data_IF_898593779997
#
_entry.id   IF_898593779997
#
_cell.length_a   1.000
_cell.length_b   1.000
_cell.length_c   1.000
_cell.angle_alpha   90.00
_cell.angle_beta   90.00
_cell.angle_gamma   90.00
#
_symmetry.space_group_name_H-M   'P 1'
#
loop_
_entity.id
_entity.type
_entity.pdbx_description
1 polymer ?
#
# COMPACT_ATOMS: atom_id res chain seq x y z
N UNK A 1 -4.23 -49.50 -15.10
CA UNK A 1 -4.50 -48.37 -15.78
C UNK A 1 -4.76 -47.38 -14.54
N UNK A 2 -5.88 -47.24 -13.71
CA UNK A 2 -6.05 -46.41 -12.48
C UNK A 2 -5.40 -46.10 -11.87
N UNK A 3 -3.74 -46.89 -11.42
CA UNK A 3 -2.87 -46.43 -10.73
C UNK A 3 -2.11 -45.38 -11.08
N UNK A 4 -2.26 -44.56 -12.99
CA UNK A 4 -1.33 -43.94 -13.79
C UNK A 4 -2.12 -42.80 -13.72
N UNK A 5 -3.68 -43.04 -13.92
CA UNK A 5 -4.73 -41.95 -14.16
C UNK A 5 -4.60 -40.72 -12.70
N UNK A 6 -4.69 -41.20 -11.58
CA UNK A 6 -4.27 -40.45 -10.78
C UNK A 6 -3.31 -40.10 -10.36
N UNK A 7 -2.25 -39.87 -10.08
CA UNK A 7 -0.84 -39.07 -10.42
C UNK A 7 -0.90 -38.10 -11.19
N UNK A 8 -1.57 -38.45 -12.72
CA UNK A 8 -1.87 -37.33 -13.88
C UNK A 8 -2.84 -36.82 -13.70
N UNK A 9 -4.14 -36.82 -12.61
CA UNK A 9 -4.95 -35.98 -12.67
C UNK A 9 -4.69 -34.76 -11.40
N UNK A 10 -3.82 -35.44 -10.30
CA UNK A 10 -3.85 -34.77 -9.23
C UNK A 10 -2.42 -33.59 -10.02
N UNK A 11 -1.40 -33.88 -11.11
CA UNK A 11 -0.54 -32.76 -11.37
C UNK A 11 -1.25 -31.86 -12.39
N UNK A 12 -2.37 -32.28 -13.47
CA UNK A 12 -3.52 -31.75 -13.71
C UNK A 12 -4.17 -30.06 -13.03
N UNK A 13 -4.37 -30.88 -11.87
CA UNK A 13 -5.11 -30.14 -10.75
C UNK A 13 -3.90 -29.26 -10.25
N UNK A 14 -3.02 -29.55 -9.59
CA UNK A 14 -1.75 -28.78 -9.33
C UNK A 14 -1.51 -27.51 -10.18
N UNK A 15 -1.14 -28.02 -11.47
CA UNK A 15 -0.96 -26.97 -12.63
C UNK A 15 -2.51 -25.81 -13.03
N UNK A 16 -3.30 -26.02 -12.91
CA UNK A 16 -4.52 -25.96 -12.64
C UNK A 16 -4.36 -24.67 -11.16
N UNK A 17 -4.46 -24.95 -10.69
CA UNK A 17 -4.18 -24.51 -9.14
C UNK A 17 -3.45 -23.07 -9.12
N UNK A 18 -2.11 -23.48 -9.86
CA UNK A 18 -1.00 -22.45 -9.80
C UNK A 18 -1.36 -21.37 -11.11
N UNK A 19 -1.62 -21.71 -11.74
CA UNK A 19 -2.36 -20.92 -13.10
C UNK A 19 -3.50 -20.12 -12.32
N UNK A 20 -3.95 -20.63 -11.71
CA UNK A 20 -5.23 -19.40 -11.08
C UNK A 20 -4.92 -18.96 -10.30
N UNK A 21 -3.75 -19.24 -9.23
CA UNK A 21 -3.31 -18.43 -7.92
C UNK A 21 -2.96 -17.56 -9.20
N UNK A 22 -1.66 -17.39 -9.59
CA UNK A 22 -1.10 -16.41 -10.69
C UNK A 22 -2.11 -15.27 -11.10
N UNK A 23 -3.69 -15.56 -11.86
CA UNK A 23 -3.99 -14.81 -12.04
C UNK A 23 -5.13 -14.08 -11.23
N UNK A 24 -4.89 -14.78 -9.98
CA UNK A 24 -5.75 -13.96 -8.65
C UNK A 24 -4.65 -13.26 -8.49
N UNK A 25 -3.46 -13.23 -8.19
CA UNK A 25 -2.45 -12.71 -8.03
C UNK A 25 -2.30 -10.95 -8.73
N UNK A 26 -2.31 -11.30 -9.98
CA UNK A 26 -2.59 -10.21 -11.07
C UNK A 26 -3.20 -9.34 -10.94
N UNK A 27 -4.81 -9.80 -10.68
CA UNK A 27 -6.29 -9.30 -11.38
C UNK A 27 -6.07 -8.59 -10.08
N UNK A 28 -5.47 -8.51 -8.78
CA UNK A 28 -5.70 -7.93 -7.26
C UNK A 28 -4.72 -7.10 -7.40
N UNK A 29 -3.30 -7.05 -8.08
CA UNK A 29 -2.38 -5.82 -8.15
C UNK A 29 -3.24 -4.82 -8.92
N UNK A 30 -3.44 -5.12 -10.37
CA UNK A 30 -3.83 -4.48 -11.45
C UNK A 30 -5.03 -4.04 -10.94
N UNK A 31 -5.93 -4.28 -10.14
CA UNK A 31 -7.39 -3.87 -9.38
C UNK A 31 -6.84 -2.33 -8.32
N UNK A 32 -5.46 -2.76 -7.30
CA UNK A 32 -4.85 -1.49 -6.61
C UNK A 32 -4.12 -0.86 -7.26
N UNK A 33 -3.46 -0.72 -8.24
CA UNK A 33 -3.38 0.19 -8.94
C UNK A 33 -3.99 0.59 -10.00
N UNK A 34 -5.03 0.52 -11.00
CA UNK A 34 -6.02 1.18 -11.21
C UNK A 34 -6.80 2.14 -10.19
N UNK A 35 -7.14 1.54 -8.91
CA UNK A 35 -7.98 2.23 -7.91
C UNK A 35 -6.83 3.56 -7.65
N UNK A 36 -5.27 3.25 -7.08
CA UNK A 36 -4.59 4.66 -7.14
C UNK A 36 -4.51 5.56 -8.40
N UNK A 37 -4.55 5.06 -9.38
CA UNK A 37 -4.95 6.03 -10.49
C UNK A 37 -5.94 6.48 -10.69
N UNK A 38 -7.37 6.35 -9.88
CA UNK A 38 -8.23 6.98 -10.27
C UNK A 38 -8.52 8.01 -9.09
N UNK A 39 -7.98 7.38 -7.71
CA UNK A 39 -7.57 8.75 -6.66
C UNK A 39 -7.17 9.84 -7.14
N UNK A 40 -5.56 9.69 -7.82
CA UNK A 40 -4.77 10.56 -8.20
C UNK A 40 -5.83 11.38 -9.17
N UNK A 41 -6.75 11.04 -10.19
CA UNK A 41 -7.70 11.58 -10.86
C UNK A 41 -8.46 12.17 -10.39
N UNK A 42 -8.99 12.21 -9.58
CA UNK A 42 -10.10 12.50 -8.91
C UNK A 42 -9.47 13.54 -7.96
N UNK A 43 -8.18 13.69 -7.17
CA UNK A 43 -7.61 14.58 -6.63
C UNK A 43 -7.10 15.57 -7.42
N UNK A 44 -6.47 15.35 -8.88
CA UNK A 44 -5.73 16.44 -9.72
C UNK A 44 -6.88 16.94 -10.43
N UNK A 45 -8.59 16.82 -10.22
CA UNK A 45 -9.83 17.58 -10.82
C UNK A 45 -9.92 18.49 -9.75
N UNK A 46 -10.52 17.96 -8.28
CA UNK A 46 -10.59 18.73 -7.62
C UNK A 46 -9.98 19.87 -6.60
N UNK A 47 -9.03 19.78 -7.05
CA UNK A 47 -7.91 20.58 -6.56
C UNK A 47 -7.81 20.62 -4.84
N UNK A 48 -8.13 19.11 -4.67
CA UNK A 48 -8.71 18.74 -2.94
C UNK A 48 -7.68 18.38 -2.91
N UNK A 49 -7.65 18.22 -0.98
CA UNK A 49 -6.48 18.34 -0.27
C UNK A 49 -6.81 17.25 0.54
N UNK A 50 -5.84 16.23 0.49
CA UNK A 50 -5.76 15.38 0.99
C UNK A 50 -5.52 15.58 2.34
N UNK A 51 -6.02 14.95 4.04
CA UNK A 51 -5.37 15.23 5.17
C UNK A 51 -4.28 13.57 5.27
N UNK A 52 -3.28 14.33 5.60
CA UNK A 52 -2.61 13.08 6.79
C UNK A 52 -2.93 13.27 8.44
N UNK A 53 -2.93 12.10 9.16
CA UNK A 53 -2.78 12.13 10.00
C UNK A 53 -1.89 11.49 10.87
N UNK A 54 -1.47 11.69 11.38
CA UNK A 54 -0.40 10.60 12.54
C UNK A 54 -1.04 10.17 13.25
N UNK A 55 -0.32 8.87 14.57
CA UNK A 55 -0.94 8.39 15.60
C UNK A 55 -0.74 9.17 16.39
N UNK A 56 -0.47 10.18 16.57
CA UNK A 56 -0.45 11.80 17.49
C UNK A 56 -1.65 12.11 17.31
N UNK A 57 -2.13 12.12 16.04
CA UNK A 57 -3.20 13.07 15.99
C UNK A 57 -2.86 14.67 15.05
N UNK A 58 -1.62 14.41 14.64
CA UNK A 58 -1.15 15.64 14.49
C UNK A 58 -1.85 15.57 12.22
N UNK A 59 -2.38 16.85 12.17
CA UNK A 59 -3.58 16.96 10.67
C UNK A 59 -1.91 17.75 10.02
N UNK A 60 -1.92 17.07 8.65
CA UNK A 60 -1.24 17.76 7.46
C UNK A 60 -2.13 17.84 6.77
N UNK A 61 -2.27 18.75 5.75
CA UNK A 61 -3.07 19.10 4.44
C UNK A 61 -1.74 18.40 3.27
N UNK A 62 -2.04 17.88 2.17
CA UNK A 62 -1.51 17.15 1.18
C UNK A 62 -1.20 18.11 0.24
N UNK A 63 -0.31 18.68 -0.77
CA UNK A 63 -0.39 18.74 -1.80
C UNK A 63 -0.99 17.25 -3.27
N UNK A 64 -1.08 18.11 -4.04
CA UNK A 64 -1.02 16.94 -5.15
C UNK A 64 0.42 16.14 -5.65
N UNK A 65 1.65 17.07 -5.19
CA UNK A 65 2.72 16.67 -5.70
C UNK A 65 2.93 15.51 -3.90
N UNK A 66 2.28 15.58 -3.09
CA UNK A 66 2.82 14.76 -1.78
C UNK A 66 1.59 13.96 -2.05
N UNK A 67 0.72 13.85 -2.36
CA UNK A 67 -0.49 13.10 -3.06
C UNK A 67 -0.19 12.00 -3.47
N UNK A 68 0.55 12.47 -5.06
CA UNK A 68 1.29 11.48 -5.76
C UNK A 68 2.54 10.95 -5.23
N UNK A 69 3.34 11.28 -4.61
CA UNK A 69 4.30 10.95 -4.20
C UNK A 69 4.09 9.62 -2.93
N UNK A 70 2.97 9.94 -2.25
CA UNK A 70 2.06 9.00 -1.43
C UNK A 70 1.75 7.47 -1.91
N UNK A 71 0.85 7.87 -3.08
CA UNK A 71 0.13 6.58 -3.79
C UNK A 71 0.89 5.95 -4.67
N UNK A 72 2.19 6.41 -4.93
CA UNK A 72 3.42 6.41 -5.90
C UNK A 72 3.73 4.76 -4.83
N UNK A 73 4.21 5.49 -3.52
CA UNK A 73 4.90 4.58 -2.19
C UNK A 73 3.99 3.70 -1.85
N UNK A 74 2.42 3.72 -1.89
CA UNK A 74 1.81 2.42 -1.62
C UNK A 74 1.41 1.58 -2.21
N UNK A 75 1.52 2.18 -4.31
CA UNK A 75 1.13 1.50 -5.17
C UNK A 75 2.39 0.39 -5.94
N UNK A 76 3.27 0.38 -5.11
CA UNK A 76 4.52 -0.11 -5.57
C UNK A 76 4.57 -1.57 -6.01
N UNK A 77 5.45 -2.23 -7.12
CA UNK A 77 5.68 -3.65 -7.42
C UNK A 77 6.01 -4.80 -6.52
N UNK A 78 6.31 -4.46 -5.38
CA UNK A 78 7.01 -5.24 -4.25
C UNK A 78 5.77 -5.24 -3.04
N UNK A 79 4.77 -4.31 -3.51
CA UNK A 79 3.46 -4.81 -2.64
C UNK A 79 2.90 -5.85 -2.75
N UNK A 80 2.59 -7.11 -1.42
CA UNK A 80 2.12 -8.17 -1.70
C UNK A 80 0.93 -8.03 -1.35
N UNK A 81 0.06 -9.16 -1.97
CA UNK A 81 -1.74 -8.88 -1.38
C UNK A 81 -1.32 -9.79 -0.21
N UNK A 82 -2.05 -9.19 1.16
CA UNK A 82 -2.46 -10.01 2.13
C UNK A 82 -3.36 -9.95 2.45
N UNK A 83 -4.45 -10.93 2.59
CA UNK A 83 -5.51 -11.43 2.64
C UNK A 83 -6.54 -11.18 4.04
N UNK A 84 -5.25 -11.55 5.14
CA UNK A 84 -6.06 -11.43 6.41
C UNK A 84 -5.59 -10.20 6.69
N UNK A 85 -7.02 -9.35 7.49
CA UNK A 85 -6.98 -7.87 8.25
C UNK A 85 -7.28 -8.42 9.38
N UNK A 86 -7.31 -9.95 10.21
CA UNK A 86 -7.81 -10.15 11.42
C UNK A 86 -6.86 -9.32 12.41
N UNK A 87 -5.69 -9.25 12.24
CA UNK A 87 -4.88 -8.98 13.27
C UNK A 87 -4.06 -6.97 13.54
N UNK A 88 -4.96 -6.54 12.75
CA UNK A 88 -4.74 -5.11 12.66
C UNK A 88 -5.26 -3.97 13.71
N UNK A 89 -5.37 -4.13 14.22
CA UNK A 89 -6.25 -4.08 15.83
C UNK A 89 -5.49 -2.43 16.78
N UNK A 90 -4.42 -2.06 15.99
CA UNK A 90 -3.05 -1.47 16.69
C UNK A 90 -3.94 -0.12 15.83
N UNK A 91 -3.43 1.22 16.76
CA UNK A 91 -3.81 1.79 15.73
C UNK A 91 -2.88 2.32 14.67
N UNK A 92 -3.63 2.78 13.42
CA UNK A 92 -2.99 3.39 12.49
C UNK A 92 -1.92 4.30 12.49
N UNK A 93 -0.56 4.15 12.16
CA UNK A 93 0.45 5.57 12.56
C UNK A 93 -0.29 6.27 11.17
N UNK A 94 -0.20 5.83 10.46
CA UNK A 94 -0.79 6.93 9.49
C UNK A 94 -1.80 6.71 8.69
N UNK A 95 -3.24 8.24 8.84
CA UNK A 95 -4.10 8.20 8.05
C UNK A 95 -4.26 8.94 6.94
N UNK A 96 -4.63 8.49 6.28
CA UNK A 96 -4.85 9.36 4.70
C UNK A 96 -5.79 9.64 4.11
N UNK A 97 -7.00 10.63 4.60
CA UNK A 97 -8.32 11.04 3.95
C UNK A 97 -8.03 11.76 2.57
N UNK A 98 -8.79 11.32 1.73
CA UNK A 98 -9.15 11.80 0.33
C UNK A 98 -10.20 12.62 0.30
N UNK A 99 -10.59 13.42 -0.31
CA UNK A 99 -11.82 14.05 -0.71
C UNK A 99 -12.98 13.64 -1.62
N UNK A 100 -12.84 11.96 -2.07
CA UNK A 100 -13.51 11.60 -2.63
C UNK A 100 -13.98 10.20 -1.61
N UNK A 101 -13.81 10.60 -0.57
CA UNK A 101 -13.89 10.31 1.02
C UNK A 101 -13.01 8.24 1.28
N UNK A 102 -12.06 8.06 0.30
CA UNK A 102 -11.42 7.19 0.47
C UNK A 102 -10.53 7.61 1.69
N UNK A 103 -10.08 6.32 2.66
CA UNK A 103 -9.11 6.41 3.56
C UNK A 103 -7.89 5.56 2.98
N UNK A 104 -6.92 5.64 3.09
CA UNK A 104 -5.74 4.51 3.64
C UNK A 104 -5.04 4.90 4.61
N UNK A 105 -5.05 4.17 5.72
CA UNK A 105 -3.96 3.80 6.73
C UNK A 105 -3.33 2.65 6.46
N UNK A 106 -2.04 3.10 7.30
CA UNK A 106 -0.55 2.56 6.91
C UNK A 106 -0.06 2.34 8.35
N UNK A 107 -0.05 0.87 8.88
CA UNK A 107 0.44 -0.04 9.57
C UNK A 107 2.05 -0.21 9.50
N UNK A 108 2.42 0.41 10.73
CA UNK A 108 4.20 -0.28 10.59
C UNK A 108 3.74 -2.00 11.19
N UNK A 109 4.48 -2.45 10.87
CA UNK A 109 4.67 -3.96 11.05
C UNK A 109 5.60 -4.05 11.92
N UNK A 110 6.64 -3.42 11.69
CA UNK A 110 8.41 -3.97 12.03
C UNK A 110 8.72 -4.48 10.68
N UNK A 111 9.75 -5.16 11.41
CA UNK A 111 10.59 -6.14 10.20
C UNK A 111 10.80 -8.18 10.18
N UNK A 112 10.52 -8.29 9.03
CA UNK A 112 10.43 -9.72 8.94
C UNK A 112 11.28 -10.33 8.10
N UNK A 113 12.08 -11.24 8.37
CA UNK A 113 13.09 -11.59 7.63
C UNK A 113 14.54 -10.94 6.95
N UNK A 114 13.95 -9.56 7.94
CA UNK A 114 15.41 -8.80 7.28
C UNK A 114 14.92 -7.53 6.45
N UNK A 115 13.35 -7.82 6.36
CA UNK A 115 12.74 -6.69 5.27
C UNK A 115 12.07 -6.02 6.40
N UNK A 116 11.29 -4.54 6.09
CA UNK A 116 10.65 -3.91 6.68
C UNK A 116 8.89 -3.76 5.83
N UNK A 117 8.21 -4.28 7.08
CA UNK A 117 6.84 -5.16 6.38
C UNK A 117 5.69 -3.41 7.32
N UNK A 118 5.06 -3.36 5.98
CA UNK A 118 4.02 -2.51 6.37
C UNK A 118 2.66 -2.64 5.55
N UNK A 119 1.66 -2.73 6.87
CA UNK A 119 0.43 -2.98 6.22
C UNK A 119 -0.78 -1.65 5.31
N UNK A 120 -1.62 -2.05 4.87
CA UNK A 120 -2.01 -1.01 3.79
C UNK A 120 -3.17 -0.87 4.06
N UNK A 121 -3.98 -0.66 4.71
CA UNK A 121 -5.61 -0.65 4.72
C UNK A 121 -6.11 0.50 3.80
N UNK A 122 -7.11 -0.23 3.11
CA UNK A 122 -7.77 0.82 2.34
C UNK A 122 -9.31 0.93 2.32
N UNK A 123 -9.74 1.79 2.61
CA UNK A 123 -11.29 2.02 2.68
C UNK A 123 -11.54 2.68 1.61
N UNK A 124 -12.88 2.09 0.79
CA UNK A 124 -13.32 3.05 0.06
C UNK A 124 -15.15 2.72 -0.37
N UNK A 125 -15.63 3.64 -0.46
CA UNK A 125 -17.50 3.12 -0.10
C UNK A 125 -17.87 1.74 0.79
N UNK A 126 -18.33 0.81 0.23
CA UNK A 126 -18.22 -0.70 0.97
C UNK A 126 -17.45 -1.50 0.67
N UNK A 127 -16.13 -1.03 0.45
CA UNK A 127 -15.36 -1.99 0.28
C UNK A 127 -13.81 -1.82 1.22
N UNK A 128 -13.69 -2.93 1.69
CA UNK A 128 -12.09 -2.46 2.30
C UNK A 128 -11.23 -3.42 2.30
N UNK A 129 -9.86 -3.37 1.88
CA UNK A 129 -8.88 -4.22 1.28
C UNK A 129 -7.40 -4.05 2.37
N UNK A 130 -6.69 -5.01 2.66
CA UNK A 130 -5.61 -4.91 2.94
C UNK A 130 -4.57 -5.44 1.96
N UNK A 131 -3.32 -4.46 2.62
CA UNK A 131 -2.26 -5.44 1.03
C UNK A 131 -1.00 -5.07 2.59
N UNK A 132 0.22 -5.87 1.92
CA UNK A 132 1.28 -5.88 2.55
C UNK A 132 2.35 -5.33 1.68
N UNK A 133 2.89 -4.04 2.13
CA UNK A 133 4.41 -3.64 1.43
C UNK A 133 5.94 -4.41 2.12
N UNK A 134 6.28 -5.04 1.62
CA UNK A 134 7.51 -5.48 1.94
C UNK A 134 9.10 -5.23 1.30
N UNK A 135 9.67 -4.56 2.09
CA UNK A 135 11.24 -4.61 1.68
C UNK A 135 11.94 -3.26 2.01
N UNK A 136 13.26 -2.70 1.81
CA UNK A 136 13.95 -1.98 2.92
C UNK A 136 13.29 -0.53 2.92
N UNK A 137 13.42 -0.59 4.22
CA UNK A 137 12.70 1.27 4.78
C UNK A 137 11.29 1.35 4.37
N UNK A 138 10.86 0.26 4.11
CA UNK A 138 9.47 0.73 3.41
C UNK A 138 8.48 1.69 4.26
N UNK A 139 8.67 1.67 5.15
CA UNK A 139 7.82 2.58 6.58
C UNK A 139 8.55 3.87 6.52
N UNK A 140 9.07 3.90 6.56
CA UNK A 140 10.28 5.39 6.80
C UNK A 140 10.10 5.90 5.03
N UNK A 141 9.78 5.23 3.89
CA UNK A 141 9.67 6.11 2.87
C UNK A 141 8.30 6.12 2.97
N UNK A 142 7.18 5.28 3.02
CA UNK A 142 5.67 6.02 3.43
C UNK A 142 5.98 6.96 3.72
N UNK A 143 6.01 7.26 5.39
CA UNK A 143 5.98 8.16 5.87
C UNK A 143 7.24 9.59 5.75
N UNK A 144 7.65 9.33 5.34
CA UNK A 144 8.69 10.74 4.25
C UNK A 144 7.40 11.14 3.38
N UNK A 145 6.54 10.41 2.77
CA UNK A 145 5.52 11.28 2.00
C UNK A 145 4.30 12.13 2.35
N UNK A 146 4.15 11.59 3.33
CA UNK A 146 3.06 12.55 4.54
C UNK A 146 3.19 13.06 5.17
N UNK A 147 4.76 13.57 5.72
CA UNK A 147 5.41 14.47 6.99
C UNK A 147 6.19 15.75 5.52
N UNK A 148 5.67 16.81 6.55
CA UNK A 148 6.09 17.97 5.66
C UNK A 148 7.64 18.01 5.90
N UNK A 149 8.07 16.88 7.20
CA UNK A 149 9.24 17.21 7.52
C UNK A 149 10.24 16.02 6.55
N UNK A 150 9.65 15.12 5.77
CA UNK A 150 10.25 14.18 4.93
C UNK A 150 10.64 14.88 3.47
N UNK A 151 10.16 16.27 2.80
CA UNK A 151 10.42 16.96 2.36
C UNK A 151 11.54 18.07 2.85
N UNK A 152 11.43 18.67 3.54
CA UNK A 152 12.42 19.94 3.88
C UNK A 152 13.88 19.11 4.61
N UNK A 153 13.92 17.51 4.43
CA UNK A 153 15.23 17.01 4.60
C UNK A 153 15.94 16.58 2.89
N UNK A 154 15.36 16.35 2.15
CA UNK A 154 15.32 16.40 0.65
C UNK A 154 15.72 17.56 -0.56
N UNK A 155 14.85 18.60 0.40
CA UNK A 155 15.65 19.68 0.00
C UNK A 155 15.19 20.97 0.71
N UNK A 156 16.07 20.65 1.94
CA UNK A 156 17.25 21.50 2.79
C UNK A 156 18.77 21.58 2.07
N UNK A 157 19.38 22.67 1.41
CA UNK A 157 20.88 22.71 0.84
C UNK A 157 21.35 22.13 2.42
N UNK A 158 22.34 20.73 1.78
CA UNK A 158 23.42 20.19 2.99
C UNK A 158 23.93 20.89 3.58
N UNK A 159 24.09 20.73 4.79
CA UNK A 159 24.56 22.23 5.70
C UNK A 159 26.16 22.33 5.20
N UNK A 160 25.93 22.91 4.43
CA UNK A 160 27.69 23.29 4.34
C UNK A 160 28.73 23.56 5.67
N UNK A 161 29.48 22.52 5.47
CA UNK A 161 30.51 22.29 6.95
C UNK A 161 29.89 22.88 8.59
N UNK A 162 29.92 21.51 8.56
CA UNK A 162 30.64 21.21 10.27
C UNK A 162 32.05 20.25 10.33
#
# INVERSE_FOLDING_TARGET
MKKIVIPVAMFLLLLAAAIGYGIARSTNYMTHQRWCSDHLISVAQDNCVAIAEDSEGVRTSLTYSNVRAFLNAVSRTETTYTIFASDLDEMPTVTVTFADGAVIEVFDAGEKDGDDVVYIRHNWRDSSKVFSLTGYNTFERVSKTVSLTGYNEKNSPAPEGQ
#
